data_IF_590477175178
#
_entry.id   IF_590477175178
#
_cell.length_a   1.000
_cell.length_b   1.000
_cell.length_c   1.000
_cell.angle_alpha   90.00
_cell.angle_beta   90.00
_cell.angle_gamma   90.00
#
_symmetry.space_group_name_H-M   'P 1'
#
loop_
_entity.id
_entity.type
_entity.pdbx_description
1 polymer ?
#
# COMPACT_ATOMS: atom_id res chain seq x y z
N UNK A 1 -3.09 -1.50 16.27
CA UNK A 1 -3.81 -0.69 15.32
C UNK A 1 -4.00 -1.17 13.93
N UNK A 2 -3.47 -1.27 13.37
CA UNK A 2 -3.61 -1.41 11.69
C UNK A 2 -4.69 -3.07 11.33
N UNK A 3 -4.05 -4.09 11.84
CA UNK A 3 -4.66 -5.26 11.95
C UNK A 3 -6.15 -4.93 12.38
N UNK A 4 -6.56 -4.40 13.88
CA UNK A 4 -7.79 -3.91 14.16
C UNK A 4 -8.73 -3.16 13.17
N UNK A 5 -8.01 -2.44 12.74
CA UNK A 5 -8.86 -1.11 11.72
C UNK A 5 -9.01 -1.65 10.44
N UNK A 6 -8.49 -2.95 10.00
CA UNK A 6 -8.85 -3.46 8.76
C UNK A 6 -9.51 -5.05 9.06
N UNK A 7 -9.88 -5.20 10.20
CA UNK A 7 -10.09 -6.67 10.29
C UNK A 7 -9.07 -7.78 10.12
N UNK A 8 -8.26 -7.29 9.66
CA UNK A 8 -6.94 -8.05 9.11
C UNK A 8 -6.44 -9.32 10.73
N UNK A 9 -6.08 -10.53 10.44
CA UNK A 9 -5.71 -11.52 11.20
C UNK A 9 -3.80 -11.74 11.05
N UNK A 10 -3.40 -10.94 10.09
CA UNK A 10 -2.30 -11.29 9.68
C UNK A 10 -2.08 -10.11 9.07
N UNK A 11 -0.51 -9.54 8.81
CA UNK A 11 0.33 -8.44 8.10
C UNK A 11 1.30 -9.43 7.26
N UNK A 12 1.30 -8.68 6.32
CA UNK A 12 2.59 -8.89 5.55
C UNK A 12 3.54 -7.33 5.37
N UNK A 13 5.00 -7.53 5.71
CA UNK A 13 5.97 -6.79 6.17
C UNK A 13 6.78 -6.79 5.38
N UNK A 14 7.10 -6.07 4.56
CA UNK A 14 8.10 -6.05 3.13
C UNK A 14 8.98 -4.85 3.19
N UNK A 15 10.42 -5.04 2.91
CA UNK A 15 11.24 -4.26 2.52
C UNK A 15 12.18 -4.39 1.32
N UNK A 16 12.43 -3.28 0.86
CA UNK A 16 12.86 -3.20 -0.90
C UNK A 16 14.28 -2.45 -0.58
N UNK A 17 15.26 -3.36 0.19
CA UNK A 17 16.52 -2.49 0.37
C UNK A 17 17.40 -2.46 -0.91
N UNK A 18 17.62 -1.18 -2.23
CA UNK A 18 18.35 -1.16 -2.75
C UNK A 18 17.98 -1.60 -4.43
N UNK A 19 17.88 -1.36 -5.30
CA UNK A 19 17.44 -1.21 -6.65
C UNK A 19 17.16 -3.15 -7.45
N UNK A 20 18.10 -3.42 -6.93
CA UNK A 20 18.16 -5.08 -7.25
C UNK A 20 16.96 -5.43 -6.07
N UNK A 21 16.92 -5.23 -5.21
CA UNK A 21 15.22 -5.82 -4.34
C UNK A 21 14.05 -5.29 -4.62
N UNK A 22 14.08 -3.80 -6.25
CA UNK A 22 12.85 -3.68 -6.43
C UNK A 22 12.27 -2.30 -5.85
N UNK A 23 13.80 -1.51 -5.00
CA UNK A 23 13.21 -0.49 -4.48
C UNK A 23 12.86 0.99 -5.70
N UNK A 24 11.59 1.41 -5.81
CA UNK A 24 12.08 2.27 -6.72
C UNK A 24 11.41 3.39 -6.53
N UNK A 25 11.50 3.82 -4.97
CA UNK A 25 12.28 5.38 -4.25
C UNK A 25 13.55 5.05 -3.64
N UNK A 26 14.55 6.21 -3.66
CA UNK A 26 15.67 6.05 -2.74
C UNK A 26 15.46 6.96 -1.48
N UNK A 27 14.71 5.78 -0.86
CA UNK A 27 14.52 6.52 0.54
C UNK A 27 14.13 5.59 0.98
N UNK A 28 14.29 4.83 2.20
CA UNK A 28 14.14 3.90 2.73
C UNK A 28 12.64 3.84 3.60
N UNK A 29 11.98 2.67 2.64
CA UNK A 29 10.02 2.80 3.13
C UNK A 29 10.33 1.53 3.45
N UNK A 30 9.17 0.57 4.13
CA UNK A 30 8.68 -0.13 4.63
C UNK A 30 6.85 -0.39 3.87
N UNK A 31 6.61 -2.00 3.66
CA UNK A 31 5.32 -2.12 3.46
C UNK A 31 4.54 -2.80 4.47
N UNK A 32 3.46 -1.92 4.73
CA UNK A 32 2.74 -2.81 5.86
C UNK A 32 0.69 -2.79 5.02
N UNK A 33 0.59 -4.57 4.83
CA UNK A 33 -0.23 -5.10 4.35
C UNK A 33 -1.10 -5.73 5.09
N UNK A 34 -2.16 -5.37 5.32
CA UNK A 34 -3.16 -6.05 6.06
C UNK A 34 -3.86 -7.55 5.38
N UNK A 35 -3.51 -8.63 6.00
CA UNK A 35 -4.07 -9.80 5.59
C UNK A 35 -5.58 -10.28 6.00
N UNK A 36 -5.80 -11.22 5.42
CA UNK A 36 -7.40 -11.61 5.81
C UNK A 36 -7.09 -13.00 4.86
N UNK A 37 -7.83 -14.36 5.73
CA UNK A 37 -7.53 -15.70 4.80
C UNK A 37 -8.24 -15.30 3.45
N UNK A 38 -8.02 -16.08 2.59
CA UNK A 38 -8.52 -16.01 1.12
C UNK A 38 -8.83 -14.53 0.83
N UNK A 39 -7.89 -13.38 0.89
CA UNK A 39 -8.21 -12.24 0.53
C UNK A 39 -7.15 -12.25 -0.93
N UNK A 40 -6.88 -13.14 -1.42
CA UNK A 40 -5.94 -13.02 -2.51
C UNK A 40 -6.78 -14.30 -3.71
N UNK A 41 -7.51 -15.68 -3.24
CA UNK A 41 -7.73 -16.65 -3.91
C UNK A 41 -8.30 -15.76 -5.03
N UNK A 42 -9.18 -14.83 -5.06
CA UNK A 42 -9.89 -14.31 -6.45
C UNK A 42 -8.51 -13.91 -7.24
N UNK A 43 -7.46 -13.74 -7.21
CA UNK A 43 -5.86 -13.05 -7.64
C UNK A 43 -5.38 -14.00 -7.92
N UNK A 44 -5.28 -15.05 -7.76
CA UNK A 44 -4.38 -16.25 -7.70
C UNK A 44 -3.78 -16.80 -6.87
N UNK A 45 -4.14 -16.75 -5.60
CA UNK A 45 -3.58 -16.76 -4.13
C UNK A 45 -2.64 -16.25 -3.49
N UNK A 46 -2.37 -16.51 -2.29
CA UNK A 46 -1.24 -16.04 -1.53
C UNK A 46 0.12 -15.05 -2.17
N UNK A 47 0.98 -16.35 -3.42
CA UNK A 47 2.18 -15.63 -4.17
C UNK A 47 2.04 -14.57 -4.61
N UNK A 48 0.81 -14.20 -4.89
CA UNK A 48 0.94 -12.71 -5.91
C UNK A 48 0.99 -11.57 -5.47
N UNK A 49 0.82 -11.66 -4.24
CA UNK A 49 1.40 -10.50 -3.40
C UNK A 49 2.70 -9.70 -3.69
N UNK A 50 3.44 -11.12 -3.95
CA UNK A 50 5.13 -10.82 -3.95
C UNK A 50 4.98 -9.87 -5.91
N UNK A 51 4.38 -10.87 -6.73
CA UNK A 51 4.40 -9.92 -7.82
C UNK A 51 3.74 -8.34 -8.02
N UNK A 52 3.24 -8.17 -7.18
CA UNK A 52 2.30 -6.85 -6.66
C UNK A 52 2.96 -6.21 -6.06
N UNK A 53 4.29 -6.33 -5.34
CA UNK A 53 4.87 -5.55 -4.74
C UNK A 53 6.28 -5.22 -5.45
N UNK A 54 6.25 -6.47 -6.58
CA UNK A 54 7.75 -5.88 -7.51
C UNK A 54 7.04 -4.86 -8.56
N UNK A 55 5.37 -4.84 -8.47
CA UNK A 55 5.00 -4.50 -9.58
C UNK A 55 4.15 -2.92 -9.37
N UNK A 56 3.36 -2.43 -10.33
CA UNK A 56 3.28 -1.40 -10.04
C UNK A 56 2.19 -0.36 -8.30
N UNK A 57 2.01 -1.60 -7.90
CA UNK A 57 1.85 -1.47 -6.52
C UNK A 57 2.39 -0.96 -5.38
N UNK A 58 3.33 -1.77 -5.82
CA UNK A 58 4.67 -1.62 -4.80
C UNK A 58 5.43 -0.32 -5.25
N UNK A 59 5.14 0.13 -6.26
CA UNK A 59 6.23 1.57 -6.80
C UNK A 59 5.35 2.72 -6.26
N UNK A 60 6.08 3.16 -5.17
CA UNK A 60 5.76 4.36 -4.59
C UNK A 60 6.23 5.72 -5.23
N UNK A 61 7.26 5.60 -5.83
CA UNK A 61 8.34 6.55 -6.55
C UNK A 61 7.16 7.12 -7.74
N UNK A 62 6.47 6.19 -8.58
CA UNK A 62 5.42 6.42 -9.69
C UNK A 62 4.31 7.01 -8.79
N UNK A 63 3.95 6.80 -7.62
CA UNK A 63 2.84 7.20 -7.27
C UNK A 63 3.17 8.44 -6.09
N UNK A 64 4.34 8.72 -6.26
CA UNK A 64 4.93 9.99 -5.57
C UNK A 64 4.76 11.31 -6.75
N UNK A 65 5.12 10.76 -7.73
CA UNK A 65 5.42 11.50 -9.19
C UNK A 65 4.31 12.05 -9.81
N UNK A 66 3.28 10.72 -9.75
CA UNK A 66 1.65 11.19 -10.39
C UNK A 66 1.17 12.35 -9.35
N UNK A 67 1.50 12.25 -8.14
CA UNK A 67 0.94 13.67 -7.13
C UNK A 67 1.52 14.77 -7.56
N UNK A 68 2.93 14.55 -8.29
CA UNK A 68 3.19 16.09 -8.35
C UNK A 68 2.96 16.66 -9.96
N UNK A 69 3.02 15.83 -10.68
CA UNK A 69 2.76 16.15 -12.40
C UNK A 69 1.62 16.02 -12.66
N UNK A 70 0.43 17.19 -12.44
CA UNK A 70 -0.71 17.53 -12.85
C UNK A 70 -0.83 17.01 -14.33
N UNK A 71 -0.18 16.14 -14.96
CA UNK A 71 -0.51 16.52 -16.37
C UNK A 71 0.63 15.34 -16.68
N UNK A 72 0.61 14.00 -17.07
CA UNK A 72 1.05 13.24 -17.80
C UNK A 72 0.00 11.78 -18.28
N UNK A 73 -0.14 11.64 -19.70
CA UNK A 73 -0.83 10.52 -20.04
C UNK A 73 -0.12 9.11 -19.52
N UNK A 74 -0.81 8.16 -18.53
CA UNK A 74 -0.49 7.15 -18.38
C UNK A 74 -0.02 6.16 -19.28
N UNK A 75 1.03 5.85 -20.08
CA UNK A 75 0.84 4.16 -20.53
C UNK A 75 1.41 3.34 -19.92
N UNK A 76 0.78 2.54 -19.19
CA UNK A 76 0.77 1.61 -18.59
C UNK A 76 0.10 0.54 -19.13
N UNK A 77 -0.15 -0.97 -19.88
CA UNK A 77 -0.50 -1.82 -20.22
C UNK A 77 -0.83 -2.79 -19.21
N UNK A 78 -1.95 -2.74 -18.87
CA UNK A 78 -2.64 -3.89 -18.48
C UNK A 78 -2.58 -3.93 -17.14
N UNK A 79 -3.50 -3.49 -16.43
CA UNK A 79 -4.95 -3.94 -15.66
C UNK A 79 -6.14 -2.63 -15.48
N UNK A 80 -6.90 -2.67 -16.49
CA UNK A 80 -8.34 -1.90 -16.66
C UNK A 80 -8.68 -1.82 -15.60
N UNK A 81 -8.96 -2.32 -14.33
CA UNK A 81 -9.51 -2.26 -13.25
C UNK A 81 -8.46 -1.83 -12.51
N UNK A 82 -7.47 -1.26 -12.58
CA UNK A 82 -6.49 -0.68 -11.84
C UNK A 82 -7.22 0.98 -11.51
N UNK A 83 -7.70 1.61 -10.45
CA UNK A 83 -8.13 2.73 -10.26
C UNK A 83 -6.65 3.63 -9.25
N UNK A 84 -6.06 4.50 -9.66
CA UNK A 84 -5.97 5.45 -8.65
C UNK A 84 -6.90 5.67 -7.47
N UNK A 85 -6.17 5.22 -6.12
CA UNK A 85 -7.49 6.03 -4.74
C UNK A 85 -7.34 8.03 -5.00
N UNK A 86 -8.33 8.49 -4.40
CA UNK A 86 -8.60 9.51 -4.99
C UNK A 86 -7.96 10.61 -3.98
N UNK A 87 -7.22 11.64 -3.95
CA UNK A 87 -6.55 12.57 -2.72
C UNK A 87 -7.35 12.67 -1.48
N UNK A 88 -8.54 12.43 -2.13
CA UNK A 88 -9.89 12.72 -0.81
C UNK A 88 -9.79 11.66 0.07
N UNK A 89 -9.74 10.52 -0.62
CA UNK A 89 -10.06 9.37 -0.16
C UNK A 89 -8.71 9.21 0.78
N UNK A 90 -7.57 9.05 0.38
CA UNK A 90 -6.18 8.83 0.80
C UNK A 90 -5.97 9.89 2.48
N UNK A 91 -6.62 11.18 2.51
CA UNK A 91 -6.55 12.03 3.41
C UNK A 91 -7.49 11.58 4.11
N UNK A 92 -8.77 11.09 4.27
CA UNK A 92 -10.07 10.75 5.15
C UNK A 92 -9.26 9.02 5.51
N UNK A 93 -8.60 8.37 5.09
CA UNK A 93 -8.17 7.38 5.65
C UNK A 93 -6.94 7.64 6.32
N UNK A 94 -5.92 8.44 6.25
CA UNK A 94 -5.01 9.36 7.25
C UNK A 94 -5.45 9.36 8.51
N UNK A 95 -6.40 10.34 8.27
CA UNK A 95 -6.61 11.25 9.35
C UNK A 95 -7.65 10.03 10.61
N UNK A 96 -8.21 9.14 10.01
CA UNK A 96 -8.26 8.12 10.50
C UNK A 96 -7.91 7.07 11.46
N UNK A 97 -6.68 6.74 10.52
CA UNK A 97 -5.80 6.09 10.76
C UNK A 97 -4.79 6.86 12.28
N UNK A 98 -4.79 7.93 12.33
CA UNK A 98 -4.17 8.64 13.33
C UNK A 98 -5.09 8.86 14.71
N UNK A 99 -6.19 9.12 14.45
CA UNK A 99 -7.13 9.08 15.50
C UNK A 99 -7.23 7.60 16.00
N UNK A 100 -7.06 6.43 15.64
CA UNK A 100 -7.11 5.22 15.97
C UNK A 100 -5.78 4.70 16.76
N UNK A 101 -4.44 5.42 16.29
CA UNK A 101 -3.29 5.67 16.81
C UNK A 101 -2.96 6.21 17.94
N UNK A 102 -4.21 7.16 18.19
CA UNK A 102 -3.88 7.84 19.83
C UNK A 102 -4.62 7.25 20.85
N UNK A 103 -6.17 6.90 20.26
CA UNK A 103 -7.07 6.07 20.93
C UNK A 103 -6.69 4.77 22.00
N UNK A 104 -5.61 4.35 20.86
CA UNK A 104 -4.55 2.83 21.24
C UNK A 104 -3.40 3.18 22.33
N UNK A 105 -2.88 4.33 22.33
CA UNK A 105 -1.81 4.82 23.22
C UNK A 105 -2.41 5.55 24.45
N UNK A 106 -3.56 6.16 24.83
CA UNK A 106 -4.48 6.16 25.80
C UNK A 106 -5.00 4.86 26.47
N UNK A 107 -5.37 3.35 25.62
CA UNK A 107 -5.45 2.11 26.24
C UNK A 107 -4.53 2.13 26.76
N UNK A 108 -3.27 2.16 26.64
CA UNK A 108 -1.95 1.04 27.01
C UNK A 108 -1.08 2.17 28.17
N UNK A 109 -2.07 3.01 28.71
CA UNK A 109 -1.11 3.97 29.33
C UNK A 109 -2.47 3.49 30.95
#
# INVERSE_FOLDING_TARGET
MVERVYRATSLNIAVQDGIDAGQSVPHFHTHIIPRKKADMDAKGGGDVIYEMLEGEEGDIGQQLQSRSTRQSDFRGVDDENRQARSEEVMAQEAELLAHEMDADQIQSS
#
